data_IF_044291292317
#
_entry.id   IF_044291292317
#
_cell.length_a   1.000
_cell.length_b   1.000
_cell.length_c   1.000
_cell.angle_alpha   90.00
_cell.angle_beta   90.00
_cell.angle_gamma   90.00
#
_symmetry.space_group_name_H-M   'P 1'
#
loop_
_entity.id
_entity.type
_entity.pdbx_description
1 polymer ?
#
# COMPACT_ATOMS: atom_id res chain seq x y z
N UNK A 1 17.26 -9.22 0.27
CA UNK A 1 16.47 -7.92 -0.20
C UNK A 1 14.92 -7.58 -0.59
N UNK A 2 14.56 -7.14 -0.27
CA UNK A 2 12.99 -7.03 -0.75
C UNK A 2 12.72 -6.92 -1.66
N UNK A 3 11.59 -7.93 -1.92
CA UNK A 3 10.75 -7.57 -3.82
C UNK A 3 10.31 -6.13 -4.19
N UNK A 4 10.22 -6.03 -5.54
CA UNK A 4 9.84 -4.93 -6.08
C UNK A 4 8.17 -5.35 -6.56
N UNK A 5 7.27 -4.62 -5.84
CA UNK A 5 5.39 -4.42 -6.86
C UNK A 5 5.39 -3.38 -7.32
N UNK A 6 5.15 -3.32 -8.45
CA UNK A 6 4.51 -2.55 -9.25
C UNK A 6 2.87 -1.98 -9.94
N UNK A 7 2.27 -1.02 -9.90
CA UNK A 7 0.74 -1.18 -9.96
C UNK A 7 0.35 0.34 -10.26
N UNK A 8 -0.03 0.33 -11.75
CA UNK A 8 -0.59 1.57 -12.51
C UNK A 8 -2.00 2.19 -11.39
N UNK A 9 -2.33 3.36 -12.28
CA UNK A 9 -3.57 4.07 -11.56
C UNK A 9 -4.58 3.10 -11.77
N UNK A 10 -5.11 2.61 -10.51
CA UNK A 10 -6.60 2.24 -10.21
C UNK A 10 -7.37 2.25 -8.99
N UNK A 11 -8.13 1.82 -8.80
CA UNK A 11 -8.80 1.66 -7.43
C UNK A 11 -9.39 0.02 -7.29
N UNK A 12 -9.23 -0.37 -6.44
CA UNK A 12 -9.27 -1.94 -5.94
C UNK A 12 -9.58 -2.02 -4.15
N UNK A 13 -10.15 -3.07 -4.08
CA UNK A 13 -10.23 -3.35 -2.62
C UNK A 13 -9.17 -4.28 -2.51
N UNK A 14 -8.69 -4.59 -1.16
CA UNK A 14 -7.57 -5.31 -1.11
C UNK A 14 -7.61 -5.86 0.65
N UNK A 15 -7.67 -7.33 1.10
CA UNK A 15 -7.60 -7.66 2.40
C UNK A 15 -6.46 -8.28 2.36
N UNK A 16 -5.40 -7.83 3.67
CA UNK A 16 -4.37 -8.34 3.63
C UNK A 16 -4.21 -9.81 4.92
N UNK A 17 -3.77 -10.35 4.35
CA UNK A 17 -3.97 -12.48 4.68
C UNK A 17 -2.61 -12.28 5.83
N UNK A 18 -1.53 -11.58 5.46
CA UNK A 18 -0.55 -11.89 6.70
C UNK A 18 0.26 -9.84 7.12
N UNK A 19 0.70 -9.98 7.92
CA UNK A 19 1.41 -8.48 8.27
C UNK A 19 2.42 -8.07 6.82
N UNK A 20 2.27 -6.99 6.04
CA UNK A 20 2.92 -6.48 4.81
C UNK A 20 4.12 -4.78 5.48
N UNK A 21 5.46 -5.55 5.74
CA UNK A 21 5.74 -4.13 5.95
C UNK A 21 6.11 -3.66 4.24
N UNK A 22 5.93 -2.10 4.17
CA UNK A 22 5.98 -1.33 2.63
C UNK A 22 6.92 -0.09 2.75
N UNK A 23 8.20 0.36 1.62
CA UNK A 23 8.74 1.10 1.11
C UNK A 23 8.38 1.71 0.15
N UNK A 24 7.75 2.85 0.15
CA UNK A 24 7.20 3.51 -1.07
C UNK A 24 8.17 4.31 -1.62
N UNK A 25 8.56 3.67 -2.66
CA UNK A 25 9.80 3.68 -3.63
C UNK A 25 9.35 5.44 -4.87
N UNK A 26 8.16 5.18 -5.10
CA UNK A 26 7.92 6.03 -6.31
C UNK A 26 5.82 6.05 -6.20
N UNK A 27 5.02 7.09 -6.41
CA UNK A 27 3.98 6.97 -6.52
C UNK A 27 3.18 7.91 -5.00
N UNK A 28 1.72 7.83 -5.44
CA UNK A 28 0.90 8.85 -4.22
C UNK A 28 -0.63 7.79 -4.56
N UNK A 29 -1.06 7.49 -3.56
CA UNK A 29 -2.06 6.65 -3.28
C UNK A 29 -2.86 7.46 -2.10
N UNK A 30 -4.32 6.94 -2.10
CA UNK A 30 -5.06 6.68 -1.09
C UNK A 30 -5.31 5.55 0.05
N UNK A 31 -4.97 5.06 0.68
CA UNK A 31 -5.49 3.93 1.23
C UNK A 31 -6.82 4.33 2.47
N UNK A 32 -7.76 3.53 1.89
CA UNK A 32 -8.78 4.15 2.67
C UNK A 32 -9.89 2.95 3.39
N UNK A 33 -9.88 2.83 4.74
CA UNK A 33 -10.07 1.44 5.81
C UNK A 33 -11.26 2.07 6.61
N UNK A 34 -11.84 1.58 7.48
CA UNK A 34 -12.78 1.68 8.28
C UNK A 34 -12.80 2.91 9.35
N UNK A 35 -11.22 2.96 9.35
CA UNK A 35 -10.77 4.20 10.60
C UNK A 35 -10.70 5.25 9.87
N UNK A 36 -10.45 5.35 8.86
CA UNK A 36 -10.44 6.44 7.86
C UNK A 36 -9.39 6.31 6.80
N UNK A 37 -9.22 7.73 5.95
CA UNK A 37 -8.56 7.82 4.93
C UNK A 37 -7.05 7.91 5.18
N UNK A 38 -5.96 7.60 4.38
CA UNK A 38 -5.11 7.87 4.80
C UNK A 38 -4.04 8.26 3.86
N UNK A 39 -3.84 9.26 3.23
CA UNK A 39 -2.98 9.44 1.67
C UNK A 39 -1.32 8.71 2.25
N UNK A 40 -0.64 8.29 1.06
CA UNK A 40 0.81 7.23 1.02
C UNK A 40 1.25 8.29 -0.31
N UNK A 41 2.42 8.53 0.03
CA UNK A 41 3.74 9.08 -1.16
C UNK A 41 5.13 8.41 -1.00
N UNK A 42 5.64 8.51 -2.21
CA UNK A 42 7.53 8.30 -2.21
C UNK A 42 7.87 8.87 -0.70
N UNK A 43 8.29 7.77 -0.10
CA UNK A 43 9.46 7.97 1.06
C UNK A 43 8.54 7.46 2.19
N UNK A 44 7.06 7.23 2.31
CA UNK A 44 6.79 6.67 3.08
C UNK A 44 7.15 5.36 3.36
N UNK A 45 7.47 4.81 4.66
CA UNK A 45 7.01 3.41 4.98
C UNK A 45 6.16 3.52 6.03
N UNK A 46 5.22 2.10 5.67
CA UNK A 46 3.74 1.84 6.09
C UNK A 46 3.72 0.53 6.31
N UNK A 47 2.68 -0.14 7.60
CA UNK A 47 2.57 -1.37 7.70
C UNK A 47 1.33 -1.70 7.66
N UNK A 48 0.99 -2.98 6.94
CA UNK A 48 -0.28 -3.24 6.61
C UNK A 48 -0.66 -4.54 7.49
N UNK A 49 -1.36 -4.31 8.67
CA UNK A 49 -1.50 -5.58 9.49
C UNK A 49 -2.43 -6.43 9.10
N UNK A 50 -2.15 -7.62 9.91
CA UNK A 50 -3.07 -8.68 9.31
C UNK A 50 -4.40 -8.22 9.83
N UNK A 51 -5.34 -9.09 8.72
CA UNK A 51 -6.76 -9.13 8.87
C UNK A 51 -7.17 -7.63 8.37
N UNK A 52 -6.67 -6.40 8.04
CA UNK A 52 -6.79 -4.92 7.29
C UNK A 52 -7.40 -5.01 6.02
N UNK A 53 -8.64 -5.25 6.25
CA UNK A 53 -9.60 -4.61 4.66
C UNK A 53 -9.44 -3.08 4.35
N UNK A 54 -9.15 -2.81 3.52
CA UNK A 54 -8.75 -1.76 2.86
C UNK A 54 -9.25 -1.42 1.14
N UNK A 55 -9.30 -0.26 0.95
CA UNK A 55 -9.15 0.07 -0.66
C UNK A 55 -8.07 0.81 -0.91
N UNK A 56 -7.38 0.42 -1.88
CA UNK A 56 -5.99 1.43 -2.89
C UNK A 56 -6.85 2.74 -3.53
N UNK A 57 -6.67 3.63 -3.66
CA UNK A 57 -6.83 4.46 -5.09
C UNK A 57 -5.64 4.88 -5.04
N UNK A 58 -5.10 4.40 -6.40
CA UNK A 58 -3.98 5.26 -6.77
C UNK A 58 -3.91 5.76 -7.46
N UNK A 59 -3.34 6.95 -7.18
CA UNK A 59 -3.65 8.43 -8.51
C UNK A 59 -2.60 8.70 -9.04
N UNK A 60 -1.21 8.01 -8.36
CA UNK A 60 0.25 8.28 -9.72
C UNK A 60 0.37 6.78 -9.42
N UNK A 61 1.49 6.57 -10.75
CA UNK A 61 1.90 5.07 -10.38
C UNK A 61 2.87 4.34 -9.16
N UNK A 62 2.77 3.66 -8.51
CA UNK A 62 3.05 3.38 -7.14
C UNK A 62 4.18 2.39 -7.90
N UNK A 63 5.48 2.34 -6.97
CA UNK A 63 6.78 1.32 -6.81
C UNK A 63 6.85 1.21 -5.56
N UNK A 64 6.88 0.07 -5.13
CA UNK A 64 6.96 -0.23 -3.53
C UNK A 64 7.89 -1.39 -3.20
N UNK A 65 8.62 -1.39 -2.15
CA UNK A 65 9.88 -2.62 -1.50
C UNK A 65 8.60 -3.06 -0.89
N UNK A 66 8.13 -4.73 -0.55
CA UNK A 66 7.51 -5.18 0.39
C UNK A 66 8.22 -6.06 1.40
N UNK A 67 7.93 -6.71 2.34
CA UNK A 67 8.24 -8.24 3.14
C UNK A 67 7.55 -8.25 3.87
N UNK A 68 6.86 -9.25 3.64
CA UNK A 68 5.50 -10.07 4.37
C UNK A 68 6.64 -10.76 5.93
N UNK A 69 5.20 -10.50 7.30
CA UNK A 69 6.43 -11.24 8.27
C UNK A 69 5.50 -12.18 8.97
#
# INVERSE_FOLDING_TARGET
NWPIWEKGISRFPWTYDEEEECLILEGEFMVETAEGNYTVKAGDFITFKEGLECVWDIRKPVKKHYNFK
#
